data_IF_723105361743
#
_entry.id   IF_723105361743
#
_cell.length_a   1.000
_cell.length_b   1.000
_cell.length_c   1.000
_cell.angle_alpha   90.00
_cell.angle_beta   90.00
_cell.angle_gamma   90.00
#
_symmetry.space_group_name_H-M   'P 1'
#
loop_
_entity.id
_entity.type
_entity.pdbx_description
1 polymer ?
#
# COMPACT_ATOMS: atom_id res chain seq x y z
N UNK A 1 -14.76 -55.03 -38.88
CA UNK A 1 -13.73 -53.94 -38.60
C UNK A 1 -14.64 -52.50 -38.21
N UNK A 2 -16.18 -52.93 -38.01
CA UNK A 2 -16.76 -51.37 -37.71
C UNK A 2 -16.73 -51.01 -35.94
N UNK A 3 -16.58 -52.18 -35.10
CA UNK A 3 -16.66 -51.56 -33.73
C UNK A 3 -15.81 -51.26 -32.92
N UNK A 4 -14.40 -51.90 -33.43
CA UNK A 4 -13.11 -50.86 -32.65
C UNK A 4 -12.74 -49.51 -32.89
N UNK A 5 -13.26 -49.27 -34.50
CA UNK A 5 -12.94 -47.63 -35.10
C UNK A 5 -14.56 -46.85 -33.87
N UNK A 6 -15.15 -46.95 -33.39
CA UNK A 6 -16.03 -46.65 -33.01
C UNK A 6 -15.91 -46.27 -31.78
N UNK A 7 -15.50 -47.10 -31.40
CA UNK A 7 -14.90 -47.51 -29.52
C UNK A 7 -13.67 -46.31 -29.55
N UNK A 8 -12.86 -46.42 -30.28
CA UNK A 8 -11.68 -45.21 -30.15
C UNK A 8 -12.31 -44.21 -30.39
N UNK A 9 -13.23 -43.74 -31.38
CA UNK A 9 -13.56 -42.38 -31.58
C UNK A 9 -14.04 -41.84 -30.36
N UNK A 10 -15.11 -42.46 -29.67
CA UNK A 10 -15.78 -42.03 -28.83
C UNK A 10 -14.69 -41.85 -27.57
N UNK A 11 -13.41 -42.53 -27.33
CA UNK A 11 -12.75 -42.51 -26.04
C UNK A 11 -11.82 -41.10 -26.32
N UNK A 12 -11.96 -40.65 -27.72
CA UNK A 12 -10.86 -39.87 -28.37
C UNK A 12 -11.61 -38.60 -27.60
N UNK A 13 -12.96 -38.25 -28.15
CA UNK A 13 -13.69 -37.62 -28.28
C UNK A 13 -13.58 -37.22 -26.49
N UNK A 14 -14.43 -37.91 -25.67
CA UNK A 14 -14.11 -37.88 -23.95
C UNK A 14 -13.15 -37.20 -23.65
N UNK A 15 -11.63 -37.82 -24.13
CA UNK A 15 -10.49 -37.32 -23.93
C UNK A 15 -10.38 -35.56 -23.98
N UNK A 16 -10.90 -35.79 -25.53
CA UNK A 16 -10.67 -34.46 -25.59
C UNK A 16 -11.78 -33.21 -25.00
N UNK A 17 -12.71 -33.79 -24.66
CA UNK A 17 -13.57 -32.89 -23.66
C UNK A 17 -12.91 -32.50 -22.68
N UNK A 18 -12.43 -33.46 -21.73
CA UNK A 18 -11.93 -33.59 -20.36
C UNK A 18 -10.75 -32.98 -20.36
N UNK A 19 -9.96 -32.23 -21.46
CA UNK A 19 -8.73 -31.87 -21.78
C UNK A 19 -9.15 -30.47 -22.02
N UNK A 20 -10.12 -30.25 -22.69
CA UNK A 20 -10.76 -28.99 -22.99
C UNK A 20 -11.53 -28.30 -21.70
N UNK A 21 -12.00 -29.02 -20.63
CA UNK A 21 -12.76 -28.85 -19.61
C UNK A 21 -11.46 -28.39 -18.54
N UNK A 22 -10.47 -29.00 -18.55
CA UNK A 22 -9.18 -28.48 -17.96
C UNK A 22 -8.71 -27.16 -18.34
N UNK A 23 -8.38 -27.36 -19.57
CA UNK A 23 -8.06 -25.78 -19.93
C UNK A 23 -8.89 -24.65 -19.59
N UNK A 24 -9.91 -24.82 -19.77
CA UNK A 24 -11.00 -23.86 -19.26
C UNK A 24 -10.87 -23.44 -17.56
N UNK A 25 -10.83 -24.35 -17.01
CA UNK A 25 -10.62 -24.34 -15.54
C UNK A 25 -8.89 -23.82 -15.19
N UNK A 26 -8.71 -23.83 -15.79
CA UNK A 26 -6.92 -23.18 -15.62
C UNK A 26 -6.89 -21.98 -16.58
N UNK A 27 -7.89 -21.44 -17.63
CA UNK A 27 -7.56 -20.23 -17.86
C UNK A 27 -8.59 -19.27 -17.26
N UNK A 28 -9.46 -19.83 -15.95
CA UNK A 28 -10.86 -19.29 -14.74
C UNK A 28 -9.56 -18.83 -13.98
N UNK A 29 -9.03 -19.96 -13.60
CA UNK A 29 -8.30 -20.02 -12.20
C UNK A 29 -6.99 -18.75 -12.86
N UNK A 30 -6.10 -18.54 -13.94
CA UNK A 30 -5.05 -17.86 -13.64
C UNK A 30 -5.93 -15.97 -13.91
N UNK A 31 -7.22 -16.10 -14.23
CA UNK A 31 -7.95 -14.83 -14.88
C UNK A 31 -8.12 -14.34 -13.37
N UNK A 32 -8.60 -15.43 -12.35
CA UNK A 32 -9.32 -15.20 -11.52
C UNK A 32 -7.83 -14.28 -10.29
N UNK A 33 -7.12 -15.04 -10.62
CA UNK A 33 -5.30 -15.02 -9.71
C UNK A 33 -5.55 -13.55 -10.20
N UNK A 34 -5.00 -13.47 -11.30
CA UNK A 34 -4.60 -11.98 -11.86
C UNK A 34 -5.53 -11.14 -11.73
N UNK A 35 -6.98 -10.76 -11.99
CA UNK A 35 -7.91 -9.96 -11.31
C UNK A 35 -7.45 -9.71 -10.16
N UNK A 36 -7.68 -10.23 -9.30
CA UNK A 36 -7.16 -10.49 -8.15
C UNK A 36 -6.00 -9.63 -7.43
N UNK A 37 -5.06 -10.29 -8.17
CA UNK A 37 -3.59 -9.21 -8.10
C UNK A 37 -4.18 -8.04 -7.84
N UNK A 38 -4.25 -7.38 -9.08
CA UNK A 38 -4.68 -6.33 -9.89
C UNK A 38 -5.15 -5.46 -8.83
N UNK A 39 -6.83 -6.06 -8.59
CA UNK A 39 -7.56 -5.72 -7.54
C UNK A 39 -6.59 -5.02 -6.09
N UNK A 40 -5.82 -6.01 -5.74
CA UNK A 40 -5.19 -6.34 -4.55
C UNK A 40 -4.46 -4.91 -4.54
N UNK A 41 -3.94 -4.65 -4.97
CA UNK A 41 -2.86 -3.46 -5.32
C UNK A 41 -3.69 -2.18 -5.83
N UNK A 42 -5.04 -1.94 -5.60
CA UNK A 42 -5.68 -1.34 -5.61
C UNK A 42 -5.69 -0.37 -4.58
N UNK A 43 -5.88 1.17 -4.04
CA UNK A 43 -6.52 1.40 -2.56
C UNK A 43 -8.06 0.90 -2.36
N UNK A 44 -8.60 1.09 -3.39
CA UNK A 44 -10.26 0.48 -3.26
C UNK A 44 -10.18 -1.16 -2.89
N UNK A 45 -9.30 -2.11 -2.63
CA UNK A 45 -9.30 -3.08 -2.41
C UNK A 45 -9.71 -3.20 -0.61
N UNK A 46 -8.49 -2.04 0.31
CA UNK A 46 -8.36 -1.89 1.23
C UNK A 46 -9.75 -1.45 2.04
N UNK A 47 -10.12 -0.39 1.33
CA UNK A 47 -11.27 0.20 1.88
C UNK A 47 -12.42 -0.54 1.52
N UNK A 48 -12.99 -1.20 0.30
CA UNK A 48 -14.12 -2.61 0.14
C UNK A 48 -13.77 -3.90 1.54
N UNK A 49 -12.47 -4.00 1.62
CA UNK A 49 -12.71 -4.87 2.60
C UNK A 49 -12.36 -4.48 4.20
N UNK A 50 -11.92 -3.35 4.67
CA UNK A 50 -11.69 -2.77 5.67
C UNK A 50 -12.69 -1.75 6.08
N UNK A 51 -13.67 -1.27 5.19
CA UNK A 51 -14.35 -0.23 4.97
C UNK A 51 -13.55 1.05 5.96
N UNK A 52 -14.33 1.23 7.11
CA UNK A 52 -14.46 2.52 8.07
C UNK A 52 -12.90 2.38 8.47
N UNK A 53 -12.15 1.93 9.18
CA UNK A 53 -10.79 1.56 9.62
C UNK A 53 -9.78 2.61 8.19
N UNK A 54 -10.10 2.27 7.01
CA UNK A 54 -9.30 2.91 5.72
C UNK A 54 -10.03 3.70 4.71
N UNK A 55 -10.72 4.36 5.77
CA UNK A 55 -11.46 5.62 4.77
C UNK A 55 -10.70 7.22 4.51
N UNK A 56 -10.04 7.16 5.59
CA UNK A 56 -8.79 8.08 6.06
C UNK A 56 -8.13 8.01 5.66
N UNK A 57 -7.77 7.04 5.19
CA UNK A 57 -6.31 6.49 4.69
C UNK A 57 -6.57 7.02 2.89
N UNK A 58 -7.29 5.93 2.55
CA UNK A 58 -7.80 6.17 0.91
C UNK A 58 -8.29 7.42 0.60
N UNK A 59 -9.25 8.75 1.39
CA UNK A 59 -9.25 9.64 1.21
C UNK A 59 -8.77 10.74 1.16
N UNK A 60 -7.22 10.73 2.28
CA UNK A 60 -5.74 11.21 2.15
C UNK A 60 -5.07 10.72 0.87
N UNK A 61 -5.05 9.71 0.45
CA UNK A 61 -4.57 9.39 -0.82
C UNK A 61 -4.72 9.78 -1.95
N UNK A 62 -6.32 9.97 -2.44
CA UNK A 62 -6.93 10.96 -3.17
C UNK A 62 -7.20 11.92 -3.29
N UNK A 63 -6.81 12.64 -1.93
CA UNK A 63 -7.44 13.76 -1.85
C UNK A 63 -6.77 15.04 -2.90
N UNK A 64 -7.17 16.47 -3.41
CA UNK A 64 -6.42 16.88 -4.90
C UNK A 64 -6.03 18.25 -4.12
N UNK A 65 -6.21 18.87 -2.80
CA UNK A 65 -5.98 19.99 -2.30
C UNK A 65 -4.03 20.06 -2.36
N UNK A 66 -4.08 18.59 -2.23
CA UNK A 66 -2.44 18.92 -2.19
C UNK A 66 -1.25 18.52 -0.95
N UNK A 67 -2.03 18.78 0.46
CA UNK A 67 -1.62 18.70 1.57
C UNK A 67 -0.89 17.99 2.29
N UNK A 68 -1.17 16.77 2.01
CA UNK A 68 -1.14 15.31 2.01
C UNK A 68 0.20 14.82 1.20
N UNK A 69 1.14 14.10 1.72
CA UNK A 69 2.32 13.30 1.67
C UNK A 69 1.63 12.18 0.87
N UNK A 70 0.66 11.20 1.11
CA UNK A 70 0.16 10.05 0.54
C UNK A 70 -0.28 10.74 -0.83
N UNK A 71 -0.82 11.64 -1.48
CA UNK A 71 -1.56 12.38 -2.33
C UNK A 71 -0.31 12.86 -3.14
N UNK A 72 0.82 13.36 -2.68
CA UNK A 72 2.36 13.86 -3.44
C UNK A 72 2.67 12.19 -4.11
N UNK A 73 2.82 11.35 -3.26
CA UNK A 73 2.91 10.35 -3.46
C UNK A 73 2.42 9.33 -4.92
N UNK A 74 1.00 9.17 -4.98
CA UNK A 74 0.04 8.96 -5.58
C UNK A 74 -0.08 9.44 -7.13
N UNK A 75 0.34 11.49 -7.27
CA UNK A 75 0.75 12.13 -8.35
C UNK A 75 2.07 11.20 -9.02
N UNK A 76 3.44 11.01 -8.02
CA UNK A 76 4.36 10.19 -8.28
C UNK A 76 4.28 8.89 -8.65
N UNK A 77 3.16 8.45 -8.65
CA UNK A 77 2.80 6.84 -9.42
C UNK A 77 2.79 5.88 -7.74
N UNK A 78 3.07 6.43 -6.77
CA UNK A 78 3.20 5.36 -5.64
C UNK A 78 1.78 4.84 -5.06
N UNK A 79 1.84 3.56 -4.88
CA UNK A 79 0.58 2.70 -4.26
C UNK A 79 1.01 2.81 -2.77
N UNK A 80 -0.11 2.65 -2.22
CA UNK A 80 -0.26 2.05 -0.80
C UNK A 80 0.80 0.93 -0.31
N UNK A 81 0.88 -0.28 -1.04
CA UNK A 81 1.74 -1.14 -1.16
C UNK A 81 3.49 -0.68 -1.44
N UNK A 82 3.43 0.25 -1.82
CA UNK A 82 4.82 0.81 -1.98
C UNK A 82 5.56 0.95 -0.59
N UNK A 83 4.77 1.69 -0.10
CA UNK A 83 5.38 1.96 1.75
C UNK A 83 4.92 0.56 2.47
N UNK A 84 3.73 0.56 2.46
CA UNK A 84 3.28 -0.81 3.21
C UNK A 84 3.06 -2.54 2.67
N UNK A 85 4.32 -2.43 2.68
CA UNK A 85 4.49 -4.03 2.14
C UNK A 85 4.19 -5.08 2.26
N UNK A 86 3.39 -6.02 1.23
CA UNK A 86 2.04 -6.79 2.04
C UNK A 86 2.81 -8.18 2.41
N UNK A 87 2.94 -8.24 4.03
CA UNK A 87 3.00 -9.30 4.37
C UNK A 87 1.73 -10.02 4.97
N UNK A 88 1.75 -11.80 4.45
CA UNK A 88 0.33 -12.27 4.44
C UNK A 88 -0.15 -12.40 5.75
N UNK A 89 0.85 -13.03 6.58
CA UNK A 89 0.87 -13.06 8.13
C UNK A 89 0.25 -11.58 8.95
N UNK A 90 1.02 -10.38 8.68
CA UNK A 90 0.32 -9.41 9.20
C UNK A 90 -0.99 -8.83 8.54
N UNK A 91 -1.00 -9.19 7.55
CA UNK A 91 -2.78 -8.80 6.84
C UNK A 91 -3.66 -9.60 7.43
N UNK A 92 -3.37 -10.87 7.75
CA UNK A 92 -3.92 -11.99 8.44
C UNK A 92 -4.66 -11.36 9.73
N UNK A 93 -3.99 -10.69 10.55
CA UNK A 93 -3.91 -10.36 12.11
C UNK A 93 -4.76 -9.10 12.02
N UNK A 94 -3.95 -8.14 11.13
CA UNK A 94 -4.79 -7.02 10.67
C UNK A 94 -6.38 -7.28 10.42
N UNK A 95 -6.55 -8.27 9.59
CA UNK A 95 -8.23 -8.89 9.19
C UNK A 95 -8.82 -9.45 10.19
N UNK A 96 -7.98 -10.08 11.74
CA UNK A 96 -8.74 -10.54 12.57
C UNK A 96 -9.11 -9.34 13.53
N UNK A 97 -8.08 -8.34 13.71
CA UNK A 97 -8.35 -7.37 14.50
C UNK A 97 -9.50 -6.07 14.19
N UNK A 98 -9.69 -6.14 12.70
CA UNK A 98 -11.08 -5.93 12.06
C UNK A 98 -12.28 -6.84 12.09
N UNK A 99 -12.28 -7.77 12.16
CA UNK A 99 -13.59 -8.60 12.22
C UNK A 99 -13.65 -8.54 13.68
N UNK A 100 -12.71 -8.81 14.68
CA UNK A 100 -13.18 -8.69 15.91
C UNK A 100 -13.79 -7.40 16.85
N UNK A 101 -13.75 -6.14 15.85
CA UNK A 101 -13.58 -4.63 16.37
C UNK A 101 -12.05 -4.70 17.10
N UNK A 102 -11.32 -5.39 17.33
CA UNK A 102 -9.78 -4.40 17.90
C UNK A 102 -9.05 -4.06 17.53
N UNK A 103 -9.76 -2.88 17.38
CA UNK A 103 -8.87 -1.55 16.48
C UNK A 103 -9.52 -0.19 17.15
N UNK A 104 -8.34 0.80 17.52
CA UNK A 104 -8.92 2.15 18.28
C UNK A 104 -8.75 3.12 17.25
N UNK A 105 -9.15 4.22 17.19
CA UNK A 105 -9.11 5.04 16.33
C UNK A 105 -9.19 6.44 17.42
N UNK A 106 -8.00 7.54 16.78
CA UNK A 106 -7.70 8.64 17.56
C UNK A 106 -9.09 9.10 17.38
N UNK A 107 -9.94 9.75 17.84
CA UNK A 107 -11.37 10.62 17.58
C UNK A 107 -11.46 12.08 16.94
N UNK A 108 -10.14 12.71 16.60
CA UNK A 108 -9.68 13.69 16.28
C UNK A 108 -9.38 13.61 14.77
N UNK A 109 -8.45 12.68 14.88
CA UNK A 109 -7.38 12.23 13.11
C UNK A 109 -8.65 11.70 12.39
N UNK A 110 -9.30 10.32 13.03
CA UNK A 110 -10.35 9.32 12.32
C UNK A 110 -9.17 7.88 12.18
N UNK A 111 -7.83 8.43 12.15
CA UNK A 111 -6.91 7.37 12.10
C UNK A 111 -7.07 6.32 13.11
N UNK A 112 -6.38 5.15 12.54
CA UNK A 112 -6.08 3.75 13.38
C UNK A 112 -4.87 4.68 14.39
N UNK A 113 -5.05 4.17 16.29
CA UNK A 113 -3.75 4.84 16.46
C UNK A 113 -2.95 3.53 16.26
N UNK A 114 -1.61 4.37 15.40
CA UNK A 114 -0.59 3.62 15.32
C UNK A 114 0.13 2.89 16.15
N UNK A 115 0.74 1.63 15.63
CA UNK A 115 1.28 0.62 16.29
C UNK A 115 2.83 0.59 16.35
N UNK A 116 3.20 1.13 15.18
CA UNK A 116 4.99 1.43 15.02
C UNK A 116 5.28 2.63 14.07
N UNK A 117 6.31 3.01 14.84
CA UNK A 117 7.23 4.08 14.15
C UNK A 117 7.70 3.75 13.41
N UNK A 118 7.88 2.61 12.87
CA UNK A 118 8.37 2.24 11.62
C UNK A 118 8.86 2.76 10.59
N UNK A 119 7.26 3.19 9.85
CA UNK A 119 7.49 4.37 8.66
C UNK A 119 7.27 5.64 8.64
N UNK A 120 8.12 5.81 9.72
CA UNK A 120 8.47 7.66 9.92
C UNK A 120 9.79 7.93 9.74
N UNK A 121 10.83 6.51 10.03
CA UNK A 121 11.92 6.80 10.55
C UNK A 121 12.50 7.59 9.26
N UNK A 122 13.86 8.10 9.08
CA UNK A 122 14.76 8.65 8.11
C UNK A 122 14.95 7.52 6.99
N UNK A 123 15.55 5.93 7.93
CA UNK A 123 16.29 5.12 6.86
C UNK A 123 14.97 4.08 6.15
N UNK A 124 13.56 5.09 6.40
CA UNK A 124 12.52 4.16 5.58
C UNK A 124 12.29 5.07 4.34
N UNK A 125 12.80 6.35 5.19
CA UNK A 125 12.19 7.87 3.48
C UNK A 125 13.75 7.80 2.73
N UNK A 126 14.93 7.25 3.48
CA UNK A 126 15.91 7.83 2.88
C UNK A 126 16.95 6.84 2.18
N UNK A 127 16.24 6.20 1.09
CA UNK A 127 16.84 5.41 0.47
C UNK A 127 17.25 5.07 -0.92
N UNK A 128 17.91 4.58 -1.52
CA UNK A 128 18.12 4.23 -2.75
C UNK A 128 17.01 4.52 -4.11
N UNK A 129 16.39 3.57 -3.47
CA UNK A 129 14.52 3.56 -3.96
C UNK A 129 13.32 4.21 -3.72
N UNK A 130 13.60 5.51 -3.06
CA UNK A 130 12.79 6.62 -2.96
C UNK A 130 13.54 7.74 -2.98
N UNK A 131 13.95 8.13 -1.63
CA UNK A 131 14.69 9.88 -2.05
C UNK A 131 16.42 9.47 -1.91
N UNK A 132 16.84 8.97 -2.36
CA UNK A 132 18.00 8.61 -2.68
C UNK A 132 19.16 9.72 -2.71
N UNK A 133 19.11 10.28 -1.10
CA UNK A 133 19.85 11.41 -0.46
C UNK A 133 20.33 11.17 1.32
N UNK A 134 21.60 12.10 1.80
CA UNK A 134 21.25 11.84 2.83
C UNK A 134 21.04 13.54 3.38
N UNK A 135 21.07 13.39 4.90
CA UNK A 135 20.78 14.57 5.63
C UNK A 135 21.63 16.01 5.34
N UNK A 136 22.77 15.93 5.23
CA UNK A 136 23.87 17.03 4.25
C UNK A 136 23.07 17.42 3.08
N UNK A 137 22.81 16.63 1.98
CA UNK A 137 22.61 16.89 1.02
C UNK A 137 20.99 17.27 1.03
N UNK A 138 20.30 17.19 1.94
CA UNK A 138 18.72 17.45 2.17
C UNK A 138 18.49 18.78 2.71
N UNK A 139 20.13 19.25 3.50
CA UNK A 139 20.21 20.26 4.24
C UNK A 139 20.62 21.32 3.32
N UNK A 140 21.60 21.15 2.56
CA UNK A 140 22.16 22.17 1.57
C UNK A 140 20.62 22.14 0.15
N UNK A 141 19.72 21.20 0.49
CA UNK A 141 18.84 21.38 -1.02
C UNK A 141 17.34 22.13 -0.71
N UNK A 142 17.33 22.53 1.10
CA UNK A 142 16.53 23.63 1.18
C UNK A 142 17.23 25.02 2.12
N UNK A 143 19.06 25.11 1.48
CA UNK A 143 19.41 26.52 2.26
C UNK A 143 18.84 27.61 1.63
N UNK A 144 17.87 27.72 0.98
CA UNK A 144 17.73 28.67 0.54
C UNK A 144 16.18 29.33 1.36
N UNK A 145 15.95 28.23 2.14
CA UNK A 145 14.86 28.95 3.07
C UNK A 145 15.06 30.07 4.19
N UNK A 146 14.78 31.19 4.73
CA UNK A 146 15.07 31.91 5.64
C UNK A 146 15.51 31.24 6.99
N UNK A 147 14.46 30.10 7.20
CA UNK A 147 14.97 29.29 7.97
C UNK A 147 15.20 27.84 7.73
N UNK A 148 16.09 27.02 7.64
CA UNK A 148 16.11 25.73 7.15
C UNK A 148 15.76 24.47 7.63
N UNK A 149 14.72 23.80 7.76
CA UNK A 149 14.15 22.71 8.71
C UNK A 149 15.00 21.52 8.45
N UNK A 150 15.80 21.47 7.49
CA UNK A 150 16.95 20.15 7.92
C UNK A 150 18.11 20.55 8.53
N UNK A 151 18.40 21.67 8.69
CA UNK A 151 19.41 22.00 9.58
C UNK A 151 19.39 21.68 10.67
N UNK A 152 19.70 20.06 11.21
CA UNK A 152 19.83 19.94 12.73
C UNK A 152 20.86 20.15 13.81
N UNK A 153 21.36 21.49 13.21
CA UNK A 153 22.53 21.71 13.92
C UNK A 153 21.58 22.18 16.00
N UNK A 154 20.68 22.95 15.17
CA UNK A 154 19.75 23.87 16.45
C UNK A 154 18.92 22.60 17.24
N UNK A 155 18.41 22.01 17.00
CA UNK A 155 17.76 21.17 17.85
C UNK A 155 17.61 19.65 17.57
N UNK A 156 18.72 19.13 17.07
CA UNK A 156 18.99 17.48 16.91
C UNK A 156 18.50 17.14 15.61
N UNK A 157 18.61 15.51 15.79
CA UNK A 157 18.22 14.97 14.20
C UNK A 157 16.57 14.75 14.96
N UNK A 158 15.58 14.45 14.28
CA UNK A 158 14.51 13.63 13.94
C UNK A 158 13.96 12.95 12.78
N UNK A 159 13.15 11.85 13.21
CA UNK A 159 12.68 11.44 12.32
C UNK A 159 11.67 12.29 11.16
N UNK A 160 11.75 12.37 10.06
CA UNK A 160 11.09 11.97 8.72
C UNK A 160 9.59 12.31 9.00
N UNK A 161 9.15 11.49 10.21
CA UNK A 161 7.57 11.01 10.57
C UNK A 161 7.26 12.26 11.39
N UNK A 162 8.16 13.15 11.69
CA UNK A 162 7.60 13.76 13.20
C UNK A 162 7.44 15.04 12.44
N UNK A 163 7.54 15.35 11.42
CA UNK A 163 7.08 16.57 10.37
C UNK A 163 6.14 16.60 9.13
N UNK A 164 6.80 15.52 8.66
CA UNK A 164 6.16 15.60 7.00
C UNK A 164 5.08 13.84 7.52
N UNK A 165 3.52 14.21 7.83
CA UNK A 165 2.52 13.20 7.76
C UNK A 165 2.40 12.90 6.45
N UNK A 166 2.05 11.83 6.48
CA UNK A 166 1.72 10.75 5.15
C UNK A 166 0.08 11.26 4.76
N UNK A 167 -0.62 10.61 5.47
CA UNK A 167 -1.99 10.72 5.78
C UNK A 167 -3.06 11.86 5.96
N UNK A 168 -2.08 12.64 6.96
CA UNK A 168 -2.30 13.59 7.63
C UNK A 168 -1.68 15.16 7.30
N UNK A 169 -2.21 16.19 7.53
CA UNK A 169 -1.55 17.47 7.33
C UNK A 169 -0.27 17.27 8.11
N UNK A 170 1.10 17.87 7.31
CA UNK A 170 2.42 17.99 7.41
C UNK A 170 2.17 19.21 8.61
N UNK A 171 3.59 19.21 9.52
CA UNK A 171 3.45 20.59 10.40
C UNK A 171 4.84 20.70 10.97
N UNK A 172 5.01 21.80 11.37
CA UNK A 172 5.96 22.27 11.52
C UNK A 172 6.05 22.49 13.33
N UNK A 173 6.55 21.45 13.36
CA UNK A 173 7.07 21.44 15.20
C UNK A 173 7.41 22.08 15.40
N UNK A 174 8.84 23.19 15.21
CA UNK A 174 9.05 24.15 15.85
C UNK A 174 8.07 25.72 16.37
N UNK A 175 7.18 25.09 15.75
CA UNK A 175 5.90 26.36 15.75
C UNK A 175 4.68 26.35 16.58
N UNK A 176 5.19 25.41 17.25
CA UNK A 176 4.20 24.44 18.75
C UNK A 176 4.20 25.12 20.17
N UNK A 177 5.47 25.55 20.08
CA UNK A 177 5.90 26.23 21.30
C UNK A 177 6.35 27.88 21.35
#
# INVERSE_FOLDING_TARGET
MSESEHTSRSARTKRNRAIAAVCVVAAVVVAAVGGFTVWHNQPSFCNSICHTPMNAYVESYYNTDGTMLANAHMKAGKDCLTCHEPKIGEQVVEGMHWVTGDYTFDEDTQHLVSRSGEFATQEFCLNESCHNMDLDKLKKKTEWMAWNPHDFSEHGVTDCGDCHKMHSQSVITCSEY
#
